data_IF_348991126216
#
_entry.id   IF_348991126216
#
_cell.length_a   1.000
_cell.length_b   1.000
_cell.length_c   1.000
_cell.angle_alpha   90.00
_cell.angle_beta   90.00
_cell.angle_gamma   90.00
#
_symmetry.space_group_name_H-M   'P 1'
#
loop_
_entity.id
_entity.type
_entity.pdbx_description
1 polymer ?
#
# COMPACT_ATOMS: atom_id res chain seq x y z
N UNK A 1 -11.72 81.80 31.13
CA UNK A 1 -10.27 80.61 30.97
C UNK A 1 -11.33 78.77 31.20
N UNK A 2 -12.13 78.12 30.08
CA UNK A 2 -12.47 76.84 30.24
C UNK A 2 -11.20 75.60 30.29
N UNK A 3 -11.50 74.95 30.76
CA UNK A 3 -10.23 73.40 30.23
C UNK A 3 -11.14 72.51 29.47
N UNK A 4 -10.03 72.07 28.27
CA UNK A 4 -10.01 71.08 27.19
C UNK A 4 -9.99 69.73 27.92
N UNK A 5 -11.13 69.16 28.45
CA UNK A 5 -10.69 67.60 28.50
C UNK A 5 -10.28 67.05 27.28
N UNK A 6 -9.66 66.20 27.50
CA UNK A 6 -9.16 65.38 26.38
C UNK A 6 -9.45 63.95 26.65
N UNK A 7 -10.29 63.62 25.84
CA UNK A 7 -10.73 62.27 25.92
C UNK A 7 -10.39 61.25 25.40
N UNK A 8 -9.28 60.73 25.83
CA UNK A 8 -8.16 59.08 25.26
C UNK A 8 -9.07 58.15 24.84
N UNK A 9 -9.52 57.38 23.81
CA UNK A 9 -10.27 56.10 23.34
C UNK A 9 -9.23 55.24 23.39
N UNK A 10 -9.30 54.34 24.29
CA UNK A 10 -8.86 53.07 24.37
C UNK A 10 -9.27 51.48 23.44
N UNK A 11 -8.19 51.52 22.00
CA UNK A 11 -8.46 50.73 21.64
C UNK A 11 -8.37 48.96 21.70
N UNK A 12 -9.28 48.20 22.47
CA UNK A 12 -9.22 47.17 22.74
C UNK A 12 -8.74 46.22 21.34
N UNK A 13 -7.70 45.70 21.10
CA UNK A 13 -7.32 44.48 20.33
C UNK A 13 -7.87 43.13 20.99
N UNK A 14 -8.58 42.85 20.34
CA UNK A 14 -9.22 41.42 20.97
C UNK A 14 -7.90 40.48 19.57
N UNK A 15 -6.90 40.01 20.38
CA UNK A 15 -6.22 38.49 19.61
C UNK A 15 -7.26 37.59 19.89
N UNK A 16 -8.17 37.02 18.38
CA UNK A 16 -8.22 36.17 18.04
C UNK A 16 -7.44 35.38 18.23
N UNK A 17 -7.51 34.09 18.99
CA UNK A 17 -6.82 32.86 19.02
C UNK A 17 -7.05 31.95 18.04
N UNK A 18 -6.27 31.78 16.95
CA UNK A 18 -6.86 30.50 16.19
C UNK A 18 -6.46 29.32 16.77
N UNK A 19 -7.71 28.92 17.45
CA UNK A 19 -7.21 27.24 17.79
C UNK A 19 -6.89 26.38 16.58
N UNK A 20 -5.62 26.23 16.66
CA UNK A 20 -5.53 24.64 15.69
C UNK A 20 -5.88 23.92 16.37
N UNK A 21 -6.63 23.21 15.89
CA UNK A 21 -7.34 21.85 16.27
C UNK A 21 -6.05 20.99 15.77
N UNK A 22 -5.70 20.55 16.89
CA UNK A 22 -4.56 19.43 16.74
C UNK A 22 -5.75 18.08 16.44
N UNK A 23 -5.30 17.79 15.33
CA UNK A 23 -6.01 16.30 14.95
C UNK A 23 -5.88 15.43 15.64
N UNK A 24 -7.14 14.16 15.80
CA UNK A 24 -7.11 13.65 17.59
C UNK A 24 -6.48 12.45 17.24
N UNK A 25 -5.43 12.30 18.19
CA UNK A 25 -4.19 10.80 17.81
C UNK A 25 -5.30 9.62 17.31
N UNK A 26 -4.67 9.13 16.45
CA UNK A 26 -5.32 7.74 15.54
C UNK A 26 -4.82 6.58 16.60
N UNK A 27 -5.71 5.51 17.26
CA UNK A 27 -5.36 4.71 17.92
C UNK A 27 -4.95 3.48 17.03
N UNK A 28 -4.24 3.25 15.86
CA UNK A 28 -3.85 2.35 14.82
C UNK A 28 -2.54 2.87 14.14
N UNK A 29 -1.75 2.26 13.94
CA UNK A 29 -0.66 2.56 12.61
C UNK A 29 -1.21 2.22 12.10
N UNK A 30 -0.07 2.74 10.34
CA UNK A 30 -0.39 1.91 9.92
C UNK A 30 1.03 1.46 9.17
N UNK A 31 1.14 0.18 8.67
CA UNK A 31 2.31 -0.28 7.88
C UNK A 31 2.55 0.00 6.55
N UNK A 32 3.08 0.55 5.69
CA UNK A 32 3.03 0.06 4.40
C UNK A 32 3.92 -0.81 3.89
N UNK A 33 4.12 -1.90 2.72
CA UNK A 33 4.35 -2.49 2.35
C UNK A 33 4.73 -2.71 0.63
N UNK A 34 5.84 -2.27 0.06
CA UNK A 34 5.92 -2.15 -1.43
C UNK A 34 5.93 -3.28 -2.35
N UNK A 35 5.63 -3.77 -3.22
CA UNK A 35 5.83 -4.72 -4.82
C UNK A 35 7.08 -4.86 -4.61
N UNK A 36 7.25 -6.02 -5.49
CA UNK A 36 8.79 -6.35 -6.64
C UNK A 36 8.81 -4.60 -7.44
N UNK A 37 9.87 -4.58 -8.01
CA UNK A 37 10.59 -3.49 -8.88
C UNK A 37 10.52 -2.45 -8.43
N UNK A 38 9.77 -1.84 -7.57
CA UNK A 38 10.12 -0.76 -6.66
C UNK A 38 10.70 -0.74 -5.61
N UNK A 39 10.72 0.62 -5.07
CA UNK A 39 11.10 0.48 -3.39
C UNK A 39 10.01 1.04 -2.70
N UNK A 40 10.27 1.91 -1.82
CA UNK A 40 9.59 2.01 -0.62
C UNK A 40 8.84 3.69 -0.97
N UNK A 41 9.24 4.36 -1.85
CA UNK A 41 9.40 5.93 -2.40
C UNK A 41 7.88 6.08 -3.09
N UNK A 42 7.56 5.08 -3.20
CA UNK A 42 6.13 4.99 -4.28
C UNK A 42 5.29 5.08 -3.33
N UNK A 43 5.37 4.87 -1.84
CA UNK A 43 4.52 5.11 -0.78
C UNK A 43 4.24 6.97 -0.45
N UNK A 44 5.21 7.62 -1.15
CA UNK A 44 5.42 8.91 -0.79
C UNK A 44 3.88 9.67 -0.43
N UNK A 45 3.68 9.66 -1.60
CA UNK A 45 2.24 10.87 -1.53
C UNK A 45 0.60 10.28 -0.70
N UNK A 46 0.96 8.72 -0.86
CA UNK A 46 0.11 8.00 0.54
C UNK A 46 0.17 8.05 1.55
N UNK A 47 1.55 8.37 2.07
CA UNK A 47 2.01 8.38 3.69
C UNK A 47 1.94 10.20 4.01
N UNK A 48 1.83 10.65 3.55
CA UNK A 48 1.92 12.02 3.58
C UNK A 48 0.32 12.77 3.77
N UNK A 49 -0.81 12.21 2.99
CA UNK A 49 -2.16 12.19 3.09
C UNK A 49 -2.39 11.30 4.87
N UNK A 50 -2.12 10.15 5.08
CA UNK A 50 -2.22 9.41 6.06
C UNK A 50 -1.88 10.22 7.16
N UNK A 51 -0.49 10.77 7.38
CA UNK A 51 0.31 11.20 8.11
C UNK A 51 -0.14 12.71 8.69
N UNK A 52 -0.55 13.60 7.59
CA UNK A 52 -1.68 14.47 7.61
C UNK A 52 -2.92 14.37 8.53
N UNK A 53 -3.42 12.89 8.42
CA UNK A 53 -4.69 12.56 8.90
C UNK A 53 -4.42 12.03 10.32
N UNK A 54 -2.81 12.37 10.78
CA UNK A 54 -2.96 11.97 12.31
C UNK A 54 -2.82 10.70 12.60
N UNK A 55 -2.47 9.53 11.38
CA UNK A 55 -1.78 8.28 11.54
C UNK A 55 -0.32 8.54 11.99
N UNK A 56 0.20 7.34 12.50
CA UNK A 56 1.32 7.00 12.82
C UNK A 56 1.72 5.84 11.30
N UNK A 57 2.74 6.17 10.67
CA UNK A 57 2.81 5.48 9.19
C UNK A 57 4.00 5.17 9.41
N UNK A 58 4.23 3.78 8.97
CA UNK A 58 5.47 3.26 9.12
C UNK A 58 5.46 2.60 7.71
N UNK A 59 6.97 2.53 6.89
CA UNK A 59 7.00 1.98 5.96
C UNK A 59 8.08 1.03 5.40
N UNK A 60 7.70 0.12 5.47
CA UNK A 60 8.82 -1.52 4.78
C UNK A 60 9.77 -1.22 3.61
N UNK A 61 11.01 -1.23 3.51
CA UNK A 61 12.02 -1.33 2.58
C UNK A 61 12.41 -2.63 2.90
N UNK A 62 11.65 -3.60 1.85
CA UNK A 62 12.27 -5.15 1.82
C UNK A 62 13.26 -5.46 0.72
N UNK A 63 14.13 -6.19 1.19
CA UNK A 63 15.04 -6.32 -0.54
C UNK A 63 14.75 -7.16 -1.70
N UNK A 64 13.22 -7.23 -1.47
CA UNK A 64 12.52 -8.91 -2.28
C UNK A 64 13.07 -9.64 -3.30
N UNK A 65 14.43 -9.71 -2.68
CA UNK A 65 14.74 -11.42 -2.63
C UNK A 65 14.57 -12.71 -2.01
N UNK A 66 14.05 -12.57 -1.37
CA UNK A 66 13.59 -13.64 -0.10
C UNK A 66 12.42 -13.55 0.71
N UNK A 67 11.44 -14.42 0.21
CA UNK A 67 9.68 -13.90 0.61
C UNK A 67 10.47 -13.83 2.54
N UNK A 68 10.87 -15.01 2.56
CA UNK A 68 11.07 -14.98 4.60
C UNK A 68 11.77 -13.54 5.49
N UNK A 69 13.04 -13.00 4.41
CA UNK A 69 13.54 -11.61 4.34
C UNK A 69 12.75 -11.04 4.74
N UNK A 70 11.89 -10.75 3.71
CA UNK A 70 10.92 -10.02 3.41
C UNK A 70 9.91 -9.70 4.17
N UNK A 71 9.14 -10.74 4.77
CA UNK A 71 8.68 -10.63 6.07
C UNK A 71 9.08 -10.65 7.29
N UNK A 72 10.76 -11.38 7.68
CA UNK A 72 11.22 -11.35 8.60
C UNK A 72 11.41 -9.30 8.76
N UNK A 73 11.56 -8.35 7.71
CA UNK A 73 11.73 -6.85 7.81
C UNK A 73 10.61 -6.73 8.34
N UNK A 74 9.56 -6.89 7.62
CA UNK A 74 7.73 -6.14 7.68
C UNK A 74 7.70 -6.45 9.63
N UNK A 75 7.95 -7.81 9.87
CA UNK A 75 8.23 -7.97 11.53
C UNK A 75 8.40 -7.14 12.04
N UNK A 76 9.68 -6.44 11.47
CA UNK A 76 10.75 -5.80 12.58
C UNK A 76 10.20 -4.53 12.19
N UNK A 77 9.78 -3.79 11.14
CA UNK A 77 8.81 -2.67 11.69
C UNK A 77 7.47 -2.17 12.25
N UNK A 78 6.53 -3.59 11.90
CA UNK A 78 5.60 -3.97 12.52
C UNK A 78 5.74 -3.87 14.29
N UNK A 79 6.76 -4.15 14.31
CA UNK A 79 7.31 -4.19 16.32
C UNK A 79 7.57 -3.02 16.67
N UNK A 80 7.94 -1.77 15.80
CA UNK A 80 8.28 -0.83 16.33
C UNK A 80 6.62 -0.22 16.38
N UNK A 81 5.89 -0.42 15.50
CA UNK A 81 4.09 0.40 15.67
C UNK A 81 3.68 0.66 17.28
N UNK A 82 3.22 1.74 17.36
CA UNK A 82 3.14 2.27 18.89
C UNK A 82 1.75 1.63 19.08
N UNK A 83 0.70 1.60 18.01
CA UNK A 83 -0.65 1.02 17.89
C UNK A 83 -1.30 -0.25 17.53
N UNK A 84 -2.15 -0.76 17.97
CA UNK A 84 -2.40 -2.27 16.67
C UNK A 84 -2.67 -1.66 15.25
N UNK A 85 -1.79 -2.57 14.14
CA UNK A 85 -1.50 -2.03 13.08
C UNK A 85 -2.47 -2.63 11.80
N UNK A 86 -2.70 -1.69 10.88
CA UNK A 86 -3.35 -2.03 9.56
C UNK A 86 -2.09 -2.10 8.13
N UNK A 87 -2.16 -3.20 8.21
CA UNK A 87 -0.76 -3.96 7.00
C UNK A 87 -1.15 -3.84 5.26
N UNK A 88 -0.74 -3.03 5.11
CA UNK A 88 -1.07 -2.78 3.50
C UNK A 88 0.45 -3.46 2.65
N UNK A 89 -0.42 -3.99 1.75
CA UNK A 89 0.62 -4.74 0.72
C UNK A 89 0.19 -4.39 -0.41
N UNK A 90 0.84 -3.63 -1.45
CA UNK A 90 0.83 -3.45 -2.67
C UNK A 90 1.37 -4.83 -3.46
N UNK A 91 1.09 -6.07 -4.59
CA UNK A 91 1.53 -6.07 -5.27
C UNK A 91 1.96 -7.76 -4.50
N UNK A 92 3.46 -8.31 -4.81
CA UNK A 92 4.38 -9.09 -4.14
C UNK A 92 3.95 -8.83 -2.73
N UNK A 93 4.02 -7.40 -2.38
CA UNK A 93 3.96 -7.15 -0.55
C UNK A 93 2.34 -7.78 -0.58
N UNK A 94 1.38 -8.45 -0.98
CA UNK A 94 0.41 -9.17 -0.55
C UNK A 94 0.59 -10.63 0.08
N UNK A 95 2.00 -11.18 -0.62
CA UNK A 95 2.39 -12.44 -0.09
C UNK A 95 2.98 -11.81 1.47
N UNK A 96 3.60 -10.95 1.11
CA UNK A 96 4.43 -10.63 2.27
C UNK A 96 3.66 -10.44 3.62
N UNK A 97 2.04 -9.90 3.68
CA UNK A 97 1.58 -9.34 4.35
C UNK A 97 0.57 -11.05 4.88
N UNK A 98 0.52 -11.17 3.68
CA UNK A 98 -0.31 -12.76 3.92
C UNK A 98 0.15 -13.60 5.59
N UNK A 99 1.72 -13.47 5.47
CA UNK A 99 2.43 -14.20 6.66
C UNK A 99 2.61 -13.26 7.44
N UNK A 100 3.13 -11.95 7.30
CA UNK A 100 3.51 -11.12 8.46
C UNK A 100 2.25 -11.01 9.14
N UNK A 101 0.98 -11.15 9.05
CA UNK A 101 0.02 -10.40 8.93
C UNK A 101 -0.60 -11.34 10.30
N UNK A 102 -0.10 -12.72 10.14
CA UNK A 102 -0.13 -13.35 11.39
C UNK A 102 0.31 -12.97 13.29
N UNK A 103 0.97 -11.61 12.87
CA UNK A 103 1.60 -10.81 14.25
C UNK A 103 0.28 -10.57 14.72
N UNK A 104 0.29 -10.10 15.89
CA UNK A 104 -0.81 -10.69 16.99
C UNK A 104 -1.22 -8.62 17.35
N UNK A 105 -0.15 -7.65 16.84
CA UNK A 105 -0.17 -6.42 16.54
C UNK A 105 -1.20 -5.77 15.35
N UNK A 106 -1.19 -7.16 14.40
CA UNK A 106 -1.95 -6.55 13.24
C UNK A 106 -3.11 -6.85 13.03
N UNK A 107 -4.41 -6.00 13.40
CA UNK A 107 -5.65 -5.82 13.45
C UNK A 107 -6.40 -6.48 11.80
N UNK A 108 -5.97 -5.81 10.79
CA UNK A 108 -6.70 -6.04 9.56
C UNK A 108 -5.78 -6.01 8.63
N UNK A 109 -5.70 -6.47 7.16
CA UNK A 109 -5.21 -6.53 6.09
C UNK A 109 -5.61 -5.62 4.86
N UNK A 110 -4.88 -4.98 3.99
CA UNK A 110 -5.37 -4.53 3.08
C UNK A 110 -4.59 -4.54 1.87
N UNK A 111 -5.11 -5.22 0.76
CA UNK A 111 -4.43 -5.84 -0.84
C UNK A 111 -4.55 -4.59 -1.58
N UNK A 112 -3.53 -3.91 -2.34
CA UNK A 112 -3.94 -2.69 -3.16
C UNK A 112 -3.15 -3.90 -4.30
N UNK A 113 -4.08 -4.00 -5.53
CA UNK A 113 -3.33 -4.57 -6.40
C UNK A 113 -2.66 -5.86 -6.46
N UNK A 114 -3.24 -6.45 -5.52
CA UNK A 114 -1.62 -7.51 -4.93
C UNK A 114 -2.28 -9.12 -5.22
N UNK A 115 -1.16 -9.68 -4.89
CA UNK A 115 -1.35 -11.72 -4.53
C UNK A 115 -2.46 -11.52 -3.25
N UNK A 116 -3.03 -12.46 -2.69
CA UNK A 116 -3.47 -13.00 -1.16
C UNK A 116 -3.73 -14.57 -1.64
N UNK A 117 -2.26 -15.13 -1.15
CA UNK A 117 -1.75 -16.66 -1.61
C UNK A 117 -3.03 -16.69 -0.20
N UNK A 118 -3.18 -18.69 -0.44
CA UNK A 118 -3.49 -19.54 0.26
C UNK A 118 -2.83 -20.25 0.41
N UNK A 119 -2.63 -20.71 2.22
CA UNK A 119 -1.08 -22.23 2.09
C UNK A 119 -0.69 -22.92 1.17
N UNK A 120 0.54 -23.11 0.84
CA UNK A 120 1.02 -23.95 0.36
C UNK A 120 1.01 -23.17 -1.41
N UNK A 121 0.52 -21.98 -1.53
CA UNK A 121 0.84 -20.83 -2.53
C UNK A 121 1.69 -20.33 -2.91
N UNK A 122 2.41 -20.28 -3.94
CA UNK A 122 3.16 -19.01 -4.17
C UNK A 122 3.06 -18.30 -5.04
N UNK A 123 3.98 -16.52 -5.84
CA UNK A 123 3.90 -16.07 -6.90
C UNK A 123 3.52 -17.05 -8.24
N UNK A 124 5.07 -17.65 -8.05
CA UNK A 124 4.52 -18.89 -9.26
C UNK A 124 3.49 -19.36 -9.78
N UNK A 125 3.23 -20.81 -8.29
CA UNK A 125 1.70 -21.35 -8.76
C UNK A 125 0.78 -20.37 -9.33
N UNK A 126 0.39 -19.33 -8.32
CA UNK A 126 -0.40 -18.32 -8.38
C UNK A 126 -0.68 -17.61 -10.52
N UNK A 127 0.57 -17.22 -10.22
CA UNK A 127 0.49 -17.06 -12.03
C UNK A 127 0.45 -17.74 -13.12
N UNK A 128 0.34 -19.07 -13.10
CA UNK A 128 0.38 -20.36 -13.68
C UNK A 128 -0.93 -20.00 -14.33
N UNK A 129 -2.29 -19.71 -13.28
CA UNK A 129 -3.72 -19.24 -13.72
C UNK A 129 -3.58 -19.02 -15.19
N UNK A 130 -4.72 -19.06 -16.25
CA UNK A 130 -5.07 -18.67 -17.24
C UNK A 130 -5.68 -17.46 -17.21
N UNK A 131 -5.27 -16.41 -17.64
CA UNK A 131 -5.81 -15.00 -17.84
C UNK A 131 -6.71 -15.19 -18.97
N UNK A 132 -7.64 -14.47 -18.78
CA UNK A 132 -9.36 -14.17 -19.68
C UNK A 132 -8.53 -13.89 -21.05
N UNK A 133 -9.50 -13.62 -21.81
CA UNK A 133 -9.09 -12.85 -23.32
C UNK A 133 -9.06 -11.55 -22.99
N UNK A 134 -7.68 -10.70 -23.47
CA UNK A 134 -7.96 -9.45 -23.36
C UNK A 134 -7.14 -8.89 -21.88
N UNK A 135 -7.24 -9.85 -21.11
CA UNK A 135 -6.22 -9.14 -19.70
C UNK A 135 -4.61 -9.98 -20.28
N UNK A 136 -3.72 -8.87 -19.58
CA UNK A 136 -2.48 -9.37 -19.80
C UNK A 136 -1.50 -9.83 -19.07
N UNK A 137 -0.59 -10.67 -18.67
CA UNK A 137 0.44 -11.31 -17.69
C UNK A 137 1.82 -10.30 -17.77
N UNK A 138 2.15 -9.81 -16.81
CA UNK A 138 3.35 -9.15 -16.43
C UNK A 138 4.50 -9.55 -18.09
N UNK A 139 5.06 -8.75 -18.28
CA UNK A 139 6.41 -9.10 -19.10
C UNK A 139 7.55 -9.20 -18.50
N UNK A 140 7.64 -10.55 -17.76
CA UNK A 140 8.81 -10.30 -17.27
C UNK A 140 10.33 -11.04 -17.94
N UNK A 141 11.50 -10.79 -17.71
CA UNK A 141 12.75 -11.61 -18.09
C UNK A 141 13.50 -11.83 -17.24
N UNK A 142 14.31 -12.64 -17.38
CA UNK A 142 14.84 -13.39 -16.32
C UNK A 142 16.09 -12.88 -16.36
N UNK A 143 17.12 -12.60 -15.64
CA UNK A 143 18.72 -11.91 -15.21
C UNK A 143 19.00 -12.91 -13.79
N UNK A 144 20.01 -14.06 -14.84
CA UNK A 144 19.97 -14.66 -13.32
C UNK A 144 18.98 -15.37 -12.55
N UNK A 145 19.20 -15.11 -11.23
CA UNK A 145 18.36 -15.42 -10.26
C UNK A 145 17.15 -14.03 -10.38
N UNK A 146 17.52 -13.43 -10.66
CA UNK A 146 15.95 -12.46 -10.95
C UNK A 146 15.16 -12.73 -11.84
N UNK A 147 14.06 -11.82 -11.34
CA UNK A 147 13.49 -11.50 -12.78
C UNK A 147 13.06 -9.71 -12.56
N UNK A 148 12.98 -9.29 -13.32
CA UNK A 148 12.70 -7.78 -14.31
C UNK A 148 11.50 -7.78 -14.77
N UNK A 149 10.51 -6.58 -15.18
CA UNK A 149 9.82 -6.11 -15.97
C UNK A 149 10.73 -5.62 -17.43
N UNK A 150 10.15 -6.00 -18.19
CA UNK A 150 10.88 -5.76 -19.63
C UNK A 150 10.70 -4.19 -19.51
N UNK A 151 11.96 -3.32 -19.98
CA UNK A 151 12.07 -1.86 -19.27
C UNK A 151 11.01 -1.05 -20.47
N UNK A 152 11.48 -1.72 -21.83
CA UNK A 152 9.92 -1.01 -22.58
C UNK A 152 8.75 -1.20 -22.75
N UNK A 153 8.85 -1.88 -21.94
CA UNK A 153 6.88 -2.86 -21.86
C UNK A 153 6.50 -2.18 -19.99
N UNK A 154 7.27 -1.61 -19.22
CA UNK A 154 7.40 -1.21 -18.17
C UNK A 154 6.50 0.04 -17.98
N UNK A 155 6.12 1.20 -18.48
CA UNK A 155 5.71 2.34 -18.40
C UNK A 155 4.05 1.44 -18.77
N UNK A 156 3.97 0.83 -19.77
CA UNK A 156 2.36 0.31 -20.16
C UNK A 156 1.92 -0.77 -19.43
N UNK A 157 2.93 -1.14 -18.59
CA UNK A 157 2.82 -2.87 -18.11
C UNK A 157 2.36 -2.52 -16.44
N UNK A 158 2.99 -1.44 -15.96
CA UNK A 158 3.15 -1.08 -14.60
C UNK A 158 2.73 0.09 -14.31
N UNK A 159 2.34 1.13 -15.10
CA UNK A 159 2.06 2.05 -14.28
C UNK A 159 1.44 3.17 -15.59
N UNK A 160 0.87 2.51 -16.65
CA UNK A 160 0.21 3.31 -17.66
C UNK A 160 -0.61 4.54 -17.23
N UNK A 161 -0.84 5.14 -16.06
CA UNK A 161 -1.62 5.76 -16.17
C UNK A 161 -1.03 7.04 -14.80
N UNK A 162 0.39 6.45 -14.73
CA UNK A 162 1.18 7.65 -14.58
C UNK A 162 2.19 8.58 -15.04
N UNK A 163 2.75 9.68 -15.12
CA UNK A 163 3.23 10.58 -15.52
C UNK A 163 4.47 9.82 -16.47
N UNK A 164 5.10 10.10 -17.67
CA UNK A 164 5.96 9.25 -18.73
C UNK A 164 7.27 9.46 -18.08
N UNK A 165 7.43 10.81 -17.31
CA UNK A 165 8.84 11.39 -17.03
C UNK A 165 8.84 10.17 -15.60
N UNK A 166 7.91 10.11 -14.93
CA UNK A 166 8.13 9.08 -13.61
C UNK A 166 8.14 7.81 -14.15
N UNK A 167 7.32 7.07 -15.09
CA UNK A 167 7.67 5.93 -15.74
C UNK A 167 8.49 4.94 -16.16
N UNK A 168 9.69 6.48 -16.90
CA UNK A 168 11.16 5.75 -17.65
C UNK A 168 11.85 5.62 -16.80
N UNK A 169 11.65 6.84 -15.64
CA UNK A 169 12.85 6.31 -14.20
C UNK A 169 12.49 5.11 -13.27
N UNK A 170 11.54 4.86 -13.45
CA UNK A 170 11.08 3.61 -12.66
C UNK A 170 11.45 2.11 -13.33
N UNK A 171 11.23 2.21 -15.14
CA UNK A 171 11.93 1.10 -15.48
C UNK A 171 13.27 1.42 -15.66
N UNK A 172 13.84 2.47 -14.99
CA UNK A 172 15.73 2.19 -15.02
C UNK A 172 16.35 2.17 -13.90
N UNK A 173 15.08 2.14 -12.56
CA UNK A 173 15.38 2.26 -11.48
C UNK A 173 14.94 0.65 -10.79
N UNK A 174 14.58 -0.14 -11.24
CA UNK A 174 13.68 -1.52 -10.74
C UNK A 174 14.98 -2.10 -10.26
N UNK A 175 13.93 -2.54 -8.54
CA UNK A 175 14.49 -4.00 -7.73
C UNK A 175 14.97 -4.83 -8.43
N UNK A 176 15.41 -6.08 -8.60
CA UNK A 176 15.60 -6.74 -9.05
C UNK A 176 14.55 -7.87 -8.57
N UNK A 177 13.92 -8.72 -9.01
CA UNK A 177 12.62 -9.75 -7.92
C UNK A 177 13.46 -11.00 -7.69
N UNK A 178 13.68 -11.41 -6.52
CA UNK A 178 14.02 -12.98 -6.34
C UNK A 178 13.41 -14.04 -6.93
N UNK A 179 14.22 -14.93 -7.66
CA UNK A 179 13.24 -16.61 -7.88
C UNK A 179 13.26 -16.67 -6.72
N UNK A 180 13.98 -17.00 -5.86
CA UNK A 180 13.21 -17.41 -4.30
C UNK A 180 12.19 -17.11 -4.04
N UNK A 181 12.04 -15.48 -3.43
CA UNK A 181 11.07 -14.49 -3.37
C UNK A 181 9.29 -15.22 -4.33
N UNK A 182 9.74 -15.89 -5.23
CA UNK A 182 8.19 -15.77 -6.40
C UNK A 182 8.05 -17.45 -6.19
N UNK A 183 9.08 -18.11 -5.89
CA UNK A 183 8.94 -19.60 -5.30
C UNK A 183 8.54 -20.12 -4.25
N UNK A 184 8.72 -19.65 -3.39
CA UNK A 184 8.28 -19.86 -1.70
C UNK A 184 7.18 -19.69 -1.64
N UNK A 185 6.72 -21.02 -0.96
CA UNK A 185 5.50 -21.27 -0.68
C UNK A 185 4.80 -20.48 0.58
N UNK A 186 4.08 -19.67 0.83
CA UNK A 186 3.03 -18.75 2.30
C UNK A 186 3.11 -20.79 3.16
N UNK A 187 2.95 -20.38 4.24
CA UNK A 187 3.12 -21.04 5.63
C UNK A 187 1.59 -20.74 6.33
N UNK A 188 1.52 -19.33 6.74
CA UNK A 188 0.63 -18.65 7.53
C UNK A 188 -0.09 -17.31 6.38
N UNK A 189 -1.59 -17.90 6.71
CA UNK A 189 -2.37 -17.22 6.34
C UNK A 189 -3.08 -16.40 7.01
N UNK A 190 -2.58 -15.24 7.45
CA UNK A 190 -3.66 -14.18 8.28
C UNK A 190 -5.27 -13.69 7.41
N UNK A 191 -5.23 -13.84 6.37
CA UNK A 191 -6.64 -13.23 5.95
C UNK A 191 -7.91 -14.29 6.28
N UNK A 192 -7.51 -15.67 7.08
CA UNK A 192 -8.50 -16.75 7.22
C UNK A 192 -8.82 -16.01 8.79
N UNK A 193 -8.01 -14.98 9.65
CA UNK A 193 -8.16 -14.89 10.94
C UNK A 193 -8.56 -13.32 10.89
N UNK A 194 -8.00 -12.34 9.93
CA UNK A 194 -8.14 -11.05 10.26
C UNK A 194 -8.89 -10.66 9.00
N UNK A 195 -9.95 -9.40 9.64
CA UNK A 195 -10.57 -8.46 8.87
C UNK A 195 -9.71 -8.35 7.38
N UNK A 196 -10.15 -8.55 5.87
CA UNK A 196 -9.57 -7.78 4.80
C UNK A 196 -9.72 -6.85 3.95
N UNK A 197 -9.17 -6.43 3.46
CA UNK A 197 -9.70 -5.49 1.93
C UNK A 197 -8.69 -5.59 0.96
N UNK A 198 -9.79 -5.89 0.11
CA UNK A 198 -8.78 -5.26 -1.35
C UNK A 198 -9.41 -5.16 -2.56
N UNK A 199 -8.56 -3.51 -3.05
CA UNK A 199 -8.24 -2.77 -4.02
C UNK A 199 -8.19 -3.41 -5.53
N UNK A 200 -9.20 -3.59 -6.10
CA UNK A 200 -8.71 -4.26 -7.10
C UNK A 200 -8.70 -3.41 -8.44
N UNK A 201 -7.39 -3.10 -9.30
CA UNK A 201 -7.10 -2.88 -10.23
C UNK A 201 -7.66 -2.61 -11.61
N UNK A 202 -8.71 -2.28 -12.46
CA UNK A 202 -9.64 -2.65 -13.38
C UNK A 202 -8.49 -2.96 -14.27
N UNK A 203 -7.37 -2.07 -15.12
CA UNK A 203 -6.47 -1.99 -15.78
C UNK A 203 -5.39 -2.49 -15.76
N UNK A 204 -5.32 -3.20 -15.11
CA UNK A 204 -3.80 -4.09 -14.44
C UNK A 204 -3.09 -4.81 -15.45
N UNK A 205 -1.88 -4.76 -16.18
CA UNK A 205 -1.40 -5.93 -17.28
C UNK A 205 -0.33 -6.22 -16.27
N UNK A 206 0.02 -6.53 -14.71
CA UNK A 206 1.17 -7.15 -14.07
C UNK A 206 0.46 -8.15 -13.25
N UNK A 207 -0.73 -8.24 -12.66
CA UNK A 207 -1.70 -8.89 -12.01
C UNK A 207 -3.36 -9.02 -12.72
N UNK A 208 -3.71 -9.89 -13.41
CA UNK A 208 -4.94 -9.95 -14.42
C UNK A 208 -5.82 -9.39 -13.34
N UNK A 209 -7.10 -8.44 -13.34
CA UNK A 209 -7.75 -7.98 -12.55
C UNK A 209 -8.84 -9.44 -12.34
N UNK A 210 -8.75 -10.43 -13.23
CA UNK A 210 -9.97 -11.90 -12.83
C UNK A 210 -8.80 -12.71 -11.91
N UNK A 211 -8.10 -12.50 -11.88
CA UNK A 211 -6.85 -13.09 -10.86
C UNK A 211 -6.99 -12.13 -9.68
N UNK A 212 -6.90 -11.05 -9.56
CA UNK A 212 -7.30 -10.23 -8.47
C UNK A 212 -8.75 -10.62 -7.69
N UNK A 213 -9.52 -10.85 -8.55
CA UNK A 213 -11.29 -10.77 -7.89
C UNK A 213 -11.08 -11.80 -7.58
N UNK A 214 -10.70 -13.16 -8.38
CA UNK A 214 -10.33 -14.47 -7.33
C UNK A 214 -9.86 -14.44 -6.27
N UNK A 215 -8.35 -13.89 -5.70
CA UNK A 215 -8.45 -13.91 -4.65
C UNK A 215 -9.22 -12.88 -3.67
N UNK A 216 -9.82 -11.77 -3.80
CA UNK A 216 -10.45 -10.61 -2.83
C UNK A 216 -11.64 -11.90 -2.58
N UNK A 217 -12.42 -12.73 -3.22
CA UNK A 217 -13.54 -13.34 -3.01
C UNK A 217 -13.05 -13.98 -2.02
N UNK A 218 -11.92 -15.00 -2.30
CA UNK A 218 -11.60 -16.70 -1.59
C UNK A 218 -11.07 -15.89 -0.12
N UNK A 219 -10.21 -14.94 -0.14
CA UNK A 219 -10.11 -14.03 1.55
C UNK A 219 -11.31 -13.79 1.77
N UNK A 220 -12.44 -13.45 1.48
CA UNK A 220 -13.64 -13.45 2.21
C UNK A 220 -13.24 -11.45 2.40
N UNK A 221 -12.22 -10.87 1.61
CA UNK A 221 -12.07 -9.02 1.53
C UNK A 221 -13.47 -8.36 1.09
N UNK A 222 -13.44 -7.22 2.03
CA UNK A 222 -14.43 -5.49 1.60
C UNK A 222 -13.49 -5.30 0.24
N UNK A 223 -14.20 -5.41 -0.90
CA UNK A 223 -13.98 -5.20 -1.96
C UNK A 223 -14.18 -3.89 -2.58
N UNK A 224 -12.59 -2.77 -3.36
CA UNK A 224 -13.07 -1.78 -3.82
C UNK A 224 -12.62 -2.05 -5.23
N UNK A 225 -13.11 -1.48 -6.37
CA UNK A 225 -12.58 -1.51 -7.88
C UNK A 225 -12.08 -0.25 -8.13
N UNK A 226 -11.13 0.25 -8.40
CA UNK A 226 -10.24 1.73 -9.32
C UNK A 226 -10.34 1.18 -10.80
N UNK A 227 -10.90 1.72 -11.56
CA UNK A 227 -9.72 2.03 -13.08
C UNK A 227 -8.41 2.65 -13.06
N UNK A 228 -7.50 2.21 -12.75
CA UNK A 228 -6.15 2.10 -12.73
C UNK A 228 -4.79 0.87 -13.28
N UNK A 229 -3.85 1.41 -13.77
CA UNK A 229 -2.90 0.45 -13.86
C UNK A 229 -2.54 -0.20 -12.41
N UNK A 230 -1.53 -0.92 -12.36
CA UNK A 230 -0.63 -1.66 -11.19
C UNK A 230 -0.28 -0.64 -10.01
N UNK A 231 0.12 0.43 -10.88
CA UNK A 231 0.71 1.76 -9.73
C UNK A 231 -0.01 2.25 -9.22
N UNK A 232 -1.22 1.64 -8.55
CA UNK A 232 -1.82 2.83 -8.26
C UNK A 232 -1.87 3.54 -7.02
N UNK A 233 -1.25 3.34 -6.22
CA UNK A 233 -0.60 3.70 -5.38
C UNK A 233 0.32 5.59 -5.70
N UNK A 234 0.48 5.08 -6.92
CA UNK A 234 1.17 6.73 -7.61
C UNK A 234 0.24 7.40 -8.81
N UNK A 235 -0.50 6.69 -9.10
CA UNK A 235 -2.09 7.80 -10.03
C UNK A 235 -2.87 8.12 -9.21
N UNK A 236 -2.72 6.99 -7.89
CA UNK A 236 -4.24 7.68 -7.13
C UNK A 236 -4.44 7.44 -5.72
N UNK A 237 -3.40 8.29 -5.45
CA UNK A 237 -3.14 7.75 -3.63
C UNK A 237 -3.92 8.38 -2.71
N UNK A 238 -5.31 9.52 -3.42
CA UNK A 238 -6.10 10.05 -2.58
C UNK A 238 -7.21 8.97 -2.06
N UNK A 239 -7.39 8.06 -3.27
CA UNK A 239 -8.23 7.21 -2.94
C UNK A 239 -7.76 5.57 -2.54
N UNK A 240 -6.33 5.46 -2.86
CA UNK A 240 -5.39 4.68 -1.70
C UNK A 240 -5.59 4.50 -0.11
N UNK A 241 -5.33 6.20 -0.25
CA UNK A 241 -5.46 6.85 1.66
C UNK A 241 -7.13 6.52 2.12
N UNK A 242 -8.00 6.60 1.71
CA UNK A 242 -9.16 6.62 1.82
C UNK A 242 -9.64 5.17 1.91
N UNK A 243 -9.32 4.11 1.18
CA UNK A 243 -9.15 2.93 0.95
C UNK A 243 -8.74 2.33 2.40
N UNK A 244 -7.46 2.96 2.43
CA UNK A 244 -6.58 2.42 3.88
C UNK A 244 -7.62 2.51 5.35
N UNK A 245 -7.93 4.32 4.89
CA UNK A 245 -8.55 4.73 6.58
C UNK A 245 -10.20 3.53 6.55
N UNK A 246 -10.84 3.33 5.91
CA UNK A 246 -11.85 2.32 5.51
C UNK A 246 -11.89 0.83 6.57
N UNK A 247 -10.20 0.58 6.60
CA UNK A 247 -10.21 -0.72 7.30
C UNK A 247 -9.74 0.21 9.15
N UNK A 248 -9.84 1.38 8.90
CA UNK A 248 -9.67 1.53 10.82
C UNK A 248 -11.36 1.54 11.11
N UNK A 249 -12.07 2.08 10.58
CA UNK A 249 -13.14 2.52 10.85
C UNK A 249 -14.08 1.28 11.32
N UNK A 250 -13.71 0.01 10.16
CA UNK A 250 -14.91 -0.99 10.06
C UNK A 250 -14.59 -1.94 12.02
N UNK A 251 -13.87 -1.88 12.61
CA UNK A 251 -13.83 -2.42 13.92
C UNK A 251 -14.33 -1.94 15.40
N UNK A 252 -15.26 -0.81 14.99
CA UNK A 252 -16.09 0.24 16.09
C UNK A 252 -17.55 -0.91 16.46
N UNK A 253 -17.72 -1.73 15.77
CA UNK A 253 -18.85 -2.65 16.42
C UNK A 253 -18.93 -3.67 16.96
#
# INVERSE_FOLDING_TARGET
MKPIIAALAALSITAAQVATATAAERTVSIVLVHGAFVDASGWKATYDILSDAGYEVLVVQQPTIALRDDVAETERVIAKARHPVILVGHSYGGMVITEAGDNPKVRSLVYLAAFAPDAGESVSTLAEAPAPAGEHKAPLVTEGNYLLVDADKFPQSFAADVDPAITRFMAAAQLPWGLQAVQTKVDRVAWKTKSSYFMVTGEDHMIPPSAQRTMARRSGAKVTELKSSHAVMLSHPREVAAFIKSADTAVAD
#
